data_IF_763159748925
#
_entry.id   IF_763159748925
#
_cell.length_a   1.000
_cell.length_b   1.000
_cell.length_c   1.000
_cell.angle_alpha   90.00
_cell.angle_beta   90.00
_cell.angle_gamma   90.00
#
_symmetry.space_group_name_H-M   'P 1'
#
loop_
_entity.id
_entity.type
_entity.pdbx_description
1 polymer ?
#
# COMPACT_ATOMS: atom_id res chain seq x y z
N UNK A 1 -3.35 -1.00 -29.26
CA UNK A 1 -3.53 0.92 -28.48
C UNK A 1 -3.66 0.49 -27.39
N UNK A 2 -3.19 1.92 -26.70
CA UNK A 2 -3.51 2.17 -25.02
C UNK A 2 -5.00 2.12 -25.05
N UNK A 3 -5.10 1.09 -23.89
CA UNK A 3 -6.74 1.21 -23.55
C UNK A 3 -6.65 2.71 -22.50
N UNK A 4 -7.89 3.38 -22.48
CA UNK A 4 -8.40 4.54 -21.42
C UNK A 4 -9.65 4.01 -21.13
N UNK A 5 -9.50 4.06 -19.38
CA UNK A 5 -10.61 3.86 -18.57
C UNK A 5 -10.95 4.93 -17.63
N UNK A 6 -12.29 5.12 -17.76
CA UNK A 6 -12.68 6.12 -16.22
C UNK A 6 -13.54 5.15 -15.50
N UNK A 7 -13.06 5.40 -14.28
CA UNK A 7 -13.74 5.19 -12.69
C UNK A 7 -15.14 5.96 -12.61
N UNK A 8 -16.61 5.35 -12.30
CA UNK A 8 -17.49 6.23 -12.39
C UNK A 8 -18.04 5.92 -10.33
N UNK A 9 -17.50 5.99 -9.50
CA UNK A 9 -18.20 5.56 -8.08
C UNK A 9 -19.51 6.04 -8.10
N UNK A 10 -20.59 4.98 -7.63
CA UNK A 10 -21.66 5.71 -7.25
C UNK A 10 -22.09 5.74 -5.69
N UNK A 11 -22.34 6.53 -5.02
CA UNK A 11 -22.72 6.51 -3.53
C UNK A 11 -22.59 7.56 -3.05
N UNK A 12 -23.69 8.43 -2.59
CA UNK A 12 -24.30 9.35 -1.45
C UNK A 12 -23.35 9.75 -0.82
N UNK A 13 -22.53 8.57 0.34
CA UNK A 13 -21.84 8.78 1.41
C UNK A 13 -20.37 9.03 0.60
N UNK A 14 -19.84 8.78 -0.45
CA UNK A 14 -18.81 9.43 -1.08
C UNK A 14 -18.78 11.05 -0.94
N UNK A 15 -20.32 11.44 -1.87
CA UNK A 15 -20.20 12.80 -2.00
C UNK A 15 -19.86 13.51 -0.85
N UNK A 16 -20.57 12.85 0.56
CA UNK A 16 -20.43 13.31 1.80
C UNK A 16 -19.21 13.19 2.40
N UNK A 17 -18.35 12.84 1.99
CA UNK A 17 -16.88 12.66 2.55
C UNK A 17 -17.14 11.71 4.37
N UNK A 18 -18.18 10.92 4.19
CA UNK A 18 -17.95 9.82 5.33
C UNK A 18 -17.18 8.64 5.51
N UNK A 19 -16.65 8.19 3.73
CA UNK A 19 -15.78 7.67 3.42
C UNK A 19 -15.11 7.72 2.32
N UNK A 20 -13.75 7.54 2.57
CA UNK A 20 -12.75 7.94 1.32
C UNK A 20 -13.03 6.26 0.12
N UNK A 21 -13.16 6.91 -1.17
CA UNK A 21 -13.17 6.10 -2.04
C UNK A 21 -11.94 4.89 -2.52
N UNK A 22 -11.71 3.81 -1.71
CA UNK A 22 -10.59 3.27 -1.53
C UNK A 22 -11.03 2.15 -2.75
N UNK A 23 -11.51 2.04 -3.30
CA UNK A 23 -12.02 1.37 -4.40
C UNK A 23 -11.49 1.85 -6.23
N UNK A 24 -12.14 3.21 -5.81
CA UNK A 24 -11.42 3.73 -7.26
C UNK A 24 -9.32 3.64 -7.18
N UNK A 25 -9.16 3.88 -5.89
CA UNK A 25 -7.59 3.73 -5.83
C UNK A 25 -7.19 2.52 -5.81
N UNK A 26 -7.55 1.08 -5.33
CA UNK A 26 -7.52 -0.36 -5.75
C UNK A 26 -7.70 -0.69 -7.25
N UNK A 27 -8.64 -0.11 -7.86
CA UNK A 27 -9.06 -0.33 -9.00
C UNK A 27 -8.15 0.44 -9.72
N UNK A 28 -7.65 1.55 -9.66
CA UNK A 28 -6.52 2.56 -10.43
C UNK A 28 -5.34 1.51 -10.35
N UNK A 29 -5.18 1.31 -9.31
CA UNK A 29 -3.54 0.40 -9.08
C UNK A 29 -3.40 -0.93 -10.12
N UNK A 30 -4.56 -1.93 -10.16
CA UNK A 30 -4.34 -3.05 -10.78
C UNK A 30 -4.56 -2.77 -12.41
N UNK A 31 -5.58 -1.39 -13.12
CA UNK A 31 -5.36 -0.69 -14.24
C UNK A 31 -4.29 -0.20 -14.90
N UNK A 32 -3.27 -0.04 -13.87
CA UNK A 32 -2.12 0.42 -14.14
C UNK A 32 -1.43 -0.42 -13.98
N UNK A 33 -1.84 -1.81 -12.78
CA UNK A 33 -0.58 -3.32 -13.59
C UNK A 33 -1.21 -3.69 -15.08
N UNK A 34 -2.37 -3.68 -15.42
CA UNK A 34 -2.65 -3.79 -16.81
C UNK A 34 -2.39 -2.67 -18.19
N UNK A 35 -1.42 -1.84 -17.52
CA UNK A 35 -1.53 -0.57 -18.59
C UNK A 35 -2.12 -0.02 -19.11
N UNK A 36 -3.66 0.18 -18.42
CA UNK A 36 -4.63 0.93 -19.00
C UNK A 36 -4.35 2.11 -18.39
N UNK A 37 -4.97 3.21 -18.88
CA UNK A 37 -4.66 4.80 -18.73
C UNK A 37 -6.16 4.41 -17.59
N UNK A 38 -5.62 5.63 -16.80
CA UNK A 38 -7.16 6.31 -15.84
C UNK A 38 -6.55 7.47 -15.79
N UNK A 39 -7.57 8.04 -16.68
CA UNK A 39 -7.57 9.88 -16.86
C UNK A 39 -8.78 10.66 -16.16
N UNK A 40 -9.69 9.90 -15.37
CA UNK A 40 -11.13 10.11 -14.91
C UNK A 40 -11.40 9.66 -13.99
N UNK A 41 -11.65 10.00 -12.53
CA UNK A 41 -12.83 9.66 -11.42
C UNK A 41 -13.61 10.54 -11.51
N UNK A 42 -14.71 10.30 -11.30
CA UNK A 42 -16.05 10.94 -11.65
C UNK A 42 -17.12 9.99 -10.44
N UNK A 43 -17.06 10.86 -8.98
CA UNK A 43 -18.10 10.56 -8.20
C UNK A 43 -19.64 10.89 -7.91
N UNK A 44 -20.55 10.36 -8.35
CA UNK A 44 -22.15 10.71 -8.39
C UNK A 44 -23.06 9.69 -7.00
N UNK A 45 -23.42 10.78 -6.68
CA UNK A 45 -24.62 10.29 -5.77
C UNK A 45 -25.99 9.20 -6.27
N UNK A 46 -26.38 8.79 -5.41
CA UNK A 46 -27.62 7.66 -5.91
C UNK A 46 -28.58 8.04 -6.72
N UNK A 47 -28.42 8.82 -8.13
CA UNK A 47 -29.48 9.22 -8.63
C UNK A 47 -29.24 8.63 -10.42
N UNK A 48 -30.26 7.94 -10.72
CA UNK A 48 -29.75 7.65 -12.43
C UNK A 48 -30.05 8.72 -13.19
N UNK A 49 -30.40 9.89 -12.95
CA UNK A 49 -30.16 10.95 -14.28
C UNK A 49 -28.68 11.28 -14.16
N UNK A 50 -28.09 11.32 -13.03
CA UNK A 50 -26.41 11.71 -12.32
C UNK A 50 -25.68 10.91 -13.31
N UNK A 51 -25.91 9.17 -12.84
CA UNK A 51 -25.10 8.25 -13.06
C UNK A 51 -25.14 8.20 -14.83
N UNK A 52 -26.34 8.48 -15.41
CA UNK A 52 -26.74 8.33 -16.66
C UNK A 52 -25.79 9.64 -17.52
N UNK A 53 -26.16 10.54 -17.19
CA UNK A 53 -24.91 11.83 -17.45
C UNK A 53 -23.63 11.82 -17.87
N UNK A 54 -22.96 11.37 -16.13
CA UNK A 54 -21.85 11.10 -15.82
C UNK A 54 -21.41 9.56 -16.75
N UNK A 55 -21.94 8.44 -17.42
CA UNK A 55 -21.65 7.95 -18.10
C UNK A 55 -21.91 8.42 -20.01
N UNK A 56 -22.40 8.94 -19.71
CA UNK A 56 -23.08 9.65 -21.12
C UNK A 56 -21.18 11.11 -22.04
N UNK A 57 -20.80 11.24 -20.82
CA UNK A 57 -19.56 12.21 -20.78
C UNK A 57 -18.51 10.85 -20.98
N UNK A 58 -18.58 9.76 -19.78
CA UNK A 58 -17.33 9.11 -20.07
C UNK A 58 -17.22 8.48 -21.12
N UNK A 59 -18.18 7.95 -22.10
CA UNK A 59 -18.68 7.38 -23.06
C UNK A 59 -17.60 8.26 -24.07
N UNK A 60 -17.27 9.31 -23.78
CA UNK A 60 -16.55 9.79 -25.21
C UNK A 60 -15.25 10.52 -24.86
N UNK A 61 -14.57 10.21 -24.21
CA UNK A 61 -13.38 9.84 -23.42
C UNK A 61 -12.80 8.65 -23.22
N UNK A 62 -13.70 7.94 -22.57
CA UNK A 62 -12.74 6.48 -22.23
C UNK A 62 -13.17 5.09 -23.06
N UNK A 63 -12.42 4.77 -23.01
CA UNK A 63 -12.75 3.12 -24.15
C UNK A 63 -13.54 2.01 -23.16
N UNK A 64 -13.24 2.28 -21.85
CA UNK A 64 -13.34 1.26 -20.57
C UNK A 64 -14.15 2.21 -19.77
N UNK A 65 -15.45 1.39 -19.20
CA UNK A 65 -15.93 2.41 -18.19
C UNK A 65 -15.90 1.08 -17.31
N UNK A 66 -15.78 1.69 -15.50
CA UNK A 66 -15.83 0.80 -14.54
C UNK A 66 -16.87 1.43 -13.59
N UNK A 67 -18.05 1.00 -13.13
CA UNK A 67 -18.69 1.89 -12.08
C UNK A 67 -18.52 0.79 -10.83
N UNK A 68 -18.84 1.59 -9.72
CA UNK A 68 -18.57 0.83 -8.35
C UNK A 68 -19.70 1.43 -7.36
N UNK A 69 -20.70 0.38 -6.96
CA UNK A 69 -21.81 0.50 -6.41
C UNK A 69 -22.94 0.65 -6.76
N UNK A 70 -24.06 0.64 -6.32
CA UNK A 70 -25.24 0.78 -6.63
C UNK A 70 -25.77 -0.08 -7.27
N UNK A 71 -25.35 -1.87 -6.96
CA UNK A 71 -25.67 -2.86 -7.02
C UNK A 71 -26.61 -3.98 -6.21
N UNK A 72 -27.00 -3.48 -5.42
CA UNK A 72 -27.16 -4.12 -3.89
C UNK A 72 -29.05 -4.17 -4.27
N UNK A 73 -29.96 -4.72 -2.79
CA UNK A 73 -31.18 -4.95 -3.49
C UNK A 73 -32.42 -3.41 -2.99
N UNK A 74 -31.16 -2.49 -2.40
CA UNK A 74 -32.03 -1.28 -2.15
C UNK A 74 -32.81 -0.50 -3.51
N UNK A 75 -33.85 0.21 -3.29
CA UNK A 75 -34.50 1.55 -3.91
C UNK A 75 -33.34 2.00 -4.99
N UNK A 76 -32.56 2.76 -4.08
CA UNK A 76 -31.16 3.83 -4.62
C UNK A 76 -30.86 2.73 -5.25
N UNK A 77 -30.22 1.78 -5.02
CA UNK A 77 -29.12 0.82 -6.07
C UNK A 77 -30.06 0.55 -7.58
N UNK A 78 -29.24 1.56 -8.40
CA UNK A 78 -30.23 1.97 -9.28
C UNK A 78 -29.32 2.01 -10.17
N UNK A 79 -27.83 1.66 -10.25
CA UNK A 79 -26.53 2.01 -11.22
C UNK A 79 -26.83 0.64 -12.29
N UNK A 80 -27.25 -0.55 -12.40
CA UNK A 80 -27.27 -1.57 -13.38
C UNK A 80 -28.95 -1.07 -14.07
N UNK A 81 -29.50 0.02 -13.71
CA UNK A 81 -31.11 0.16 -14.85
C UNK A 81 -30.38 1.38 -15.34
N UNK A 82 -29.58 2.41 -14.62
CA UNK A 82 -28.97 4.14 -15.43
C UNK A 82 -27.69 3.59 -16.71
N UNK A 83 -27.06 2.53 -16.48
CA UNK A 83 -26.38 2.07 -17.37
C UNK A 83 -26.97 1.05 -18.39
N UNK A 84 -27.87 0.40 -18.11
CA UNK A 84 -28.93 -0.27 -19.06
C UNK A 84 -29.13 0.83 -20.42
N UNK A 85 -30.05 1.53 -19.88
CA UNK A 85 -31.12 2.49 -19.97
C UNK A 85 -29.77 3.75 -21.31
N UNK A 86 -28.59 4.01 -20.80
CA UNK A 86 -27.73 4.89 -21.24
C UNK A 86 -27.06 4.26 -22.97
N UNK A 87 -27.07 2.65 -22.72
CA UNK A 87 -26.75 1.73 -23.46
C UNK A 87 -27.34 1.55 -24.24
N UNK A 88 -29.28 1.69 -23.98
CA UNK A 88 -30.00 1.28 -24.83
C UNK A 88 -30.47 -0.38 -24.49
N UNK A 89 -30.13 -0.75 -23.64
CA UNK A 89 -30.13 -2.44 -23.40
C UNK A 89 -31.43 -3.18 -22.34
N UNK A 90 -32.15 -3.58 -22.57
CA UNK A 90 -32.88 -4.46 -21.36
C UNK A 90 -32.54 -5.02 -20.28
N UNK A 91 -32.95 -4.88 -18.68
CA UNK A 91 -32.96 -5.32 -17.79
C UNK A 91 -33.35 -7.04 -18.07
N UNK A 92 -32.86 -8.29 -18.43
CA UNK A 92 -33.51 -9.25 -18.15
C UNK A 92 -33.17 -10.01 -17.14
N UNK A 93 -34.24 -10.73 -16.37
CA UNK A 93 -34.09 -11.93 -14.96
C UNK A 93 -33.25 -13.28 -15.51
N UNK A 94 -32.16 -12.88 -14.66
CA UNK A 94 -31.15 -14.24 -14.63
C UNK A 94 -31.10 -15.33 -13.45
N UNK A 95 -31.63 -16.28 -14.01
CA UNK A 95 -31.76 -17.63 -13.20
C UNK A 95 -30.65 -17.86 -12.28
N UNK A 96 -29.95 -18.15 -13.04
CA UNK A 96 -28.51 -18.84 -11.86
C UNK A 96 -28.20 -17.89 -11.27
N UNK A 97 -28.35 -16.36 -11.65
CA UNK A 97 -28.19 -15.09 -10.10
C UNK A 97 -28.90 -15.56 -9.22
N UNK A 98 -30.19 -15.35 -9.56
CA UNK A 98 -31.00 -16.01 -8.84
C UNK A 98 -30.78 -16.96 -8.13
N UNK A 99 -30.67 -17.83 -8.55
CA UNK A 99 -30.66 -19.42 -7.76
C UNK A 99 -29.19 -19.26 -6.66
N UNK A 100 -28.14 -18.59 -6.93
CA UNK A 100 -26.69 -18.56 -6.42
C UNK A 100 -27.41 -17.63 -4.77
N UNK A 101 -28.17 -16.49 -5.33
CA UNK A 101 -28.66 -15.51 -4.21
C UNK A 101 -29.29 -16.26 -3.43
N UNK A 102 -30.34 -16.94 -3.14
CA UNK A 102 -31.06 -17.70 -2.68
C UNK A 102 -29.74 -18.85 -2.01
N UNK A 103 -29.13 -19.37 -2.82
CA UNK A 103 -28.13 -20.74 -1.88
C UNK A 103 -27.21 -19.60 -1.00
N UNK A 104 -27.22 -18.66 -1.21
CA UNK A 104 -26.11 -17.57 -0.15
C UNK A 104 -27.16 -17.49 1.11
N UNK A 105 -28.16 -17.04 0.99
CA UNK A 105 -29.50 -16.68 1.80
C UNK A 105 -29.71 -17.80 2.58
N UNK A 106 -29.55 -18.86 2.19
CA UNK A 106 -29.61 -20.14 2.63
C UNK A 106 -28.69 -20.77 3.73
N UNK A 107 -26.93 -20.54 2.66
CA UNK A 107 -26.33 -20.96 3.94
C UNK A 107 -25.38 -20.03 5.20
N UNK A 108 -26.48 -18.60 4.70
CA UNK A 108 -26.85 -17.86 6.21
C UNK A 108 -27.54 -17.53 6.72
N UNK A 109 -28.37 -18.85 6.87
CA UNK A 109 -29.86 -19.44 8.14
C UNK A 109 -30.67 -17.89 7.59
N UNK A 110 -30.96 -17.26 6.34
CA UNK A 110 -31.63 -16.22 6.01
C UNK A 110 -32.87 -16.47 5.47
N UNK A 111 -33.84 -15.86 5.07
CA UNK A 111 -35.03 -15.87 3.92
C UNK A 111 -34.79 -15.01 2.69
N UNK A 112 -34.55 -14.87 1.51
CA UNK A 112 -34.23 -14.36 0.75
C UNK A 112 -36.08 -13.16 0.40
N UNK A 113 -35.65 -11.84 0.22
CA UNK A 113 -36.91 -11.34 0.45
C UNK A 113 -37.34 -10.90 -1.48
N UNK A 114 -37.95 -10.05 -1.53
CA UNK A 114 -38.32 -10.10 -3.15
C UNK A 114 -37.09 -8.88 -4.02
N UNK A 115 -37.12 -8.18 -2.51
CA UNK A 115 -36.17 -6.97 -3.60
C UNK A 115 -34.42 -7.68 -4.06
N UNK A 116 -34.47 -9.09 -2.97
CA UNK A 116 -33.08 -9.28 -3.44
C UNK A 116 -32.96 -9.66 -4.76
N UNK A 117 -34.45 -10.31 -5.20
CA UNK A 117 -34.07 -10.80 -6.86
C UNK A 117 -33.94 -9.19 -8.18
N UNK A 118 -33.80 -8.34 -7.63
CA UNK A 118 -33.83 -6.91 -8.22
C UNK A 118 -31.36 -7.11 -8.50
N UNK A 119 -31.28 -7.93 -7.59
CA UNK A 119 -29.87 -8.55 -8.35
C UNK A 119 -29.60 -9.28 -9.42
N UNK A 120 -30.72 -9.92 -9.65
CA UNK A 120 -30.45 -10.58 -10.53
C UNK A 120 -31.15 -10.39 -12.35
N UNK A 121 -31.31 -9.19 -11.79
CA UNK A 121 -31.64 -8.33 -13.83
C UNK A 121 -30.69 -7.64 -14.07
N UNK A 122 -29.61 -8.75 -15.17
CA UNK A 122 -29.28 -8.14 -15.57
C UNK A 122 -29.06 -7.25 -17.01
N UNK A 123 -28.31 -6.74 -17.69
CA UNK A 123 -28.67 -6.22 -18.99
C UNK A 123 -28.22 -7.20 -20.42
N UNK A 124 -29.76 -7.20 -20.68
CA UNK A 124 -28.86 -8.32 -22.42
C UNK A 124 -27.86 -8.31 -23.11
N UNK A 125 -27.54 -9.58 -23.34
CA UNK A 125 -25.78 -9.69 -23.77
C UNK A 125 -25.36 -9.48 -22.96
N UNK A 126 -24.78 -9.08 -21.20
CA UNK A 126 -23.92 -8.90 -20.87
C UNK A 126 -23.60 -10.27 -20.50
N UNK A 127 -21.95 -10.30 -19.84
CA UNK A 127 -21.65 -11.57 -18.81
C UNK A 127 -21.61 -11.45 -18.11
N UNK A 128 -22.28 -12.53 -16.80
CA UNK A 128 -22.09 -12.16 -15.75
C UNK A 128 -20.60 -12.24 -15.06
N UNK A 129 -20.87 -11.89 -14.09
CA UNK A 129 -19.17 -11.73 -12.87
C UNK A 129 -19.63 -12.14 -11.82
N UNK A 130 -19.20 -13.75 -11.35
CA UNK A 130 -20.20 -14.02 -10.34
C UNK A 130 -19.46 -13.49 -9.24
N UNK A 131 -20.20 -13.29 -8.07
CA UNK A 131 -19.52 -13.38 -6.99
C UNK A 131 -20.06 -13.95 -5.61
N UNK A 132 -18.44 -14.18 -5.38
CA UNK A 132 -18.32 -15.00 -4.72
C UNK A 132 -18.31 -14.80 -2.93
N UNK A 133 -18.21 -13.36 -3.03
CA UNK A 133 -17.78 -12.83 -1.83
C UNK A 133 -19.24 -12.28 -1.02
N UNK A 134 -20.20 -12.11 -2.20
CA UNK A 134 -21.38 -11.11 -1.54
C UNK A 134 -22.58 -11.64 -2.49
N UNK A 135 -23.54 -10.93 -2.71
CA UNK A 135 -25.06 -11.64 -3.15
C UNK A 135 -25.32 -11.05 -4.69
N UNK A 136 -24.42 -9.67 -4.37
CA UNK A 136 -25.03 -8.68 -5.86
C UNK A 136 -23.65 -9.46 -7.04
N UNK A 137 -24.11 -10.01 -8.01
CA UNK A 137 -23.20 -10.34 -9.60
C UNK A 137 -22.73 -8.67 -9.55
N UNK A 138 -21.55 -9.00 -10.67
CA UNK A 138 -21.50 -7.75 -11.47
C UNK A 138 -21.70 -8.38 -12.79
N UNK A 139 -21.52 -7.15 -13.81
CA UNK A 139 -21.83 -7.51 -15.02
C UNK A 139 -20.51 -7.20 -16.16
N UNK A 140 -20.37 -7.32 -17.19
CA UNK A 140 -19.30 -6.55 -17.81
C UNK A 140 -20.06 -6.98 -19.35
N UNK A 141 -19.90 -5.87 -20.40
CA UNK A 141 -20.69 -6.20 -21.90
C UNK A 141 -19.65 -5.05 -22.60
N UNK A 142 -19.55 -5.16 -23.94
CA UNK A 142 -19.29 -4.54 -24.97
C UNK A 142 -20.35 -3.37 -25.65
N UNK A 143 -20.66 -2.53 -25.80
CA UNK A 143 -21.66 -1.59 -26.36
C UNK A 143 -21.11 0.08 -27.28
N UNK A 144 -21.69 0.50 -27.82
CA UNK A 144 -20.97 1.54 -28.76
C UNK A 144 -19.43 1.71 -28.97
N UNK A 145 -18.33 0.74 -28.73
CA UNK A 145 -17.20 0.81 -28.51
C UNK A 145 -16.82 1.04 -27.51
N UNK A 146 -17.25 0.71 -26.33
CA UNK A 146 -16.76 0.90 -25.04
C UNK A 146 -17.15 -0.04 -24.11
N UNK A 147 -16.43 -0.75 -23.44
CA UNK A 147 -16.45 -1.94 -22.36
C UNK A 147 -17.00 -1.68 -20.82
N UNK A 148 -18.13 -1.71 -20.53
CA UNK A 148 -18.55 -1.63 -19.69
C UNK A 148 -18.17 -2.87 -18.21
N UNK A 149 -17.92 -2.32 -17.38
CA UNK A 149 -17.95 -3.33 -15.86
C UNK A 149 -18.01 -2.78 -15.31
N UNK A 150 -19.28 -3.63 -14.41
CA UNK A 150 -19.67 -3.48 -12.73
C UNK A 150 -19.76 -4.06 -12.01
N UNK A 151 -18.87 -3.26 -10.92
CA UNK A 151 -18.93 -4.15 -9.87
C UNK A 151 -19.58 -3.46 -8.42
N UNK A 152 -20.03 -4.39 -7.40
CA UNK A 152 -20.69 -3.84 -5.84
C UNK A 152 -19.77 -2.96 -5.25
N UNK A 153 -20.24 -2.26 -4.47
CA UNK A 153 -19.56 -1.11 -3.58
C UNK A 153 -18.85 -1.30 -1.98
N UNK A 154 -19.29 -2.51 -1.42
CA UNK A 154 -18.08 -2.92 -0.46
C UNK A 154 -17.00 -3.23 -1.09
N UNK A 155 -16.02 -2.65 -0.28
CA UNK A 155 -14.52 -2.61 -0.75
C UNK A 155 -13.91 -4.21 -0.86
N UNK A 156 -14.54 -4.82 0.01
CA UNK A 156 -14.04 -6.40 -0.14
C UNK A 156 -14.22 -7.34 -0.86
N UNK A 157 -15.63 -6.90 -1.17
CA UNK A 157 -16.91 -7.33 -2.58
C UNK A 157 -16.14 -6.76 -4.06
N UNK A 158 -15.83 -5.73 -3.78
CA UNK A 158 -15.18 -4.97 -4.83
C UNK A 158 -13.97 -5.29 -5.63
N UNK A 159 -12.58 -5.01 -4.29
CA UNK A 159 -11.64 -5.85 -4.66
C UNK A 159 -11.75 -7.02 -5.04
N UNK A 160 -11.87 -8.09 -4.60
CA UNK A 160 -11.82 -9.33 -5.08
C UNK A 160 -12.79 -9.95 -6.37
N UNK A 161 -14.05 -9.08 -6.58
CA UNK A 161 -14.49 -9.52 -7.79
C UNK A 161 -13.45 -8.58 -9.04
N UNK A 162 -12.95 -7.35 -8.75
CA UNK A 162 -12.24 -7.12 -9.54
C UNK A 162 -10.81 -7.44 -9.78
N UNK A 163 -9.97 -8.33 -8.78
CA UNK A 163 -9.07 -9.27 -9.03
C UNK A 163 -9.29 -10.60 -9.84
N UNK A 164 -10.82 -11.26 -9.33
CA UNK A 164 -10.23 -12.24 -9.96
C UNK A 164 -11.55 -12.56 -11.08
N UNK A 165 -12.40 -11.24 -11.79
CA UNK A 165 -13.47 -11.62 -12.51
C UNK A 165 -13.31 -10.32 -13.84
N UNK A 166 -12.85 -9.33 -12.96
CA UNK A 166 -12.91 -7.95 -14.22
C UNK A 166 -11.39 -8.03 -14.70
N UNK A 167 -10.50 -8.24 -14.01
CA UNK A 167 -8.95 -8.54 -14.26
C UNK A 167 -8.93 -9.78 -15.91
N UNK A 168 -9.45 -10.20 -15.33
CA UNK A 168 -9.60 -11.30 -16.57
C UNK A 168 -10.08 -11.24 -18.04
N UNK A 169 -11.12 -10.83 -17.77
CA UNK A 169 -12.29 -9.59 -18.94
C UNK A 169 -10.74 -8.73 -19.41
N UNK A 170 -10.81 -7.83 -18.76
CA UNK A 170 -9.71 -6.95 -18.90
C UNK A 170 -8.59 -7.63 -20.15
N UNK A 171 -7.74 -8.30 -19.55
CA UNK A 171 -6.46 -9.17 -20.40
C UNK A 171 -6.95 -9.41 -21.66
N UNK A 172 -8.32 -10.08 -21.55
CA UNK A 172 -8.69 -10.09 -23.01
C UNK A 172 -8.92 -9.25 -24.07
N UNK A 173 -8.89 -7.92 -23.73
CA UNK A 173 -8.85 -6.99 -24.45
C UNK A 173 -7.59 -6.60 -24.67
N UNK A 174 -6.50 -6.65 -24.40
CA UNK A 174 -5.19 -6.45 -24.99
C UNK A 174 -4.81 -6.83 -25.89
N UNK A 175 -3.77 -6.54 -26.70
CA UNK A 175 -3.09 -7.40 -27.96
C UNK A 175 -1.53 -7.47 -27.26
N UNK A 176 -1.74 -8.68 -26.64
CA UNK A 176 -0.46 -8.44 -25.91
C UNK A 176 -0.17 -8.67 -24.07
N UNK A 177 0.55 -8.91 -23.86
CA UNK A 177 0.76 -9.22 -22.45
C UNK A 177 2.05 -7.93 -21.48
N UNK A 178 1.55 -7.44 -20.64
CA UNK A 178 2.05 -5.95 -20.21
C UNK A 178 2.61 -6.72 -18.65
N UNK A 179 4.46 -6.23 -18.45
CA UNK A 179 4.64 -6.55 -17.49
C UNK A 179 5.19 -5.58 -16.94
N UNK A 180 5.27 -5.30 -15.24
CA UNK A 180 5.55 -4.27 -14.42
C UNK A 180 6.21 -4.73 -13.81
N UNK A 181 7.93 -4.42 -12.80
CA UNK A 181 8.54 -4.05 -11.68
C UNK A 181 8.73 -2.57 -10.91
N UNK A 182 8.73 -3.00 -9.85
CA UNK A 182 8.73 -1.45 -8.77
C UNK A 182 9.96 -1.67 -8.09
N UNK A 183 10.67 -0.78 -8.54
CA UNK A 183 11.62 -0.60 -7.38
C UNK A 183 11.77 0.29 -6.25
N UNK A 184 11.88 -0.24 -4.99
CA UNK A 184 10.91 0.68 -4.17
C UNK A 184 12.43 1.08 -3.11
N UNK A 185 12.50 2.48 -2.76
CA UNK A 185 13.84 3.19 -2.27
C UNK A 185 13.15 3.50 -0.90
N UNK A 186 14.10 3.93 -0.04
CA UNK A 186 13.71 4.46 1.58
C UNK A 186 14.81 5.63 1.29
N UNK A 187 14.43 6.70 1.96
CA UNK A 187 15.47 8.13 2.34
C UNK A 187 15.78 8.98 1.30
N UNK A 188 14.97 8.68 0.38
CA UNK A 188 15.36 9.78 -1.11
C UNK A 188 13.86 10.67 -0.93
N UNK A 189 13.73 11.48 -1.20
CA UNK A 189 12.59 12.15 -1.67
C UNK A 189 12.62 12.41 -3.37
N UNK A 190 11.05 12.64 -3.58
CA UNK A 190 10.32 12.14 -5.51
C UNK A 190 11.27 13.71 -5.70
N UNK A 191 11.62 14.51 -5.48
CA UNK A 191 12.34 15.50 -6.26
C UNK A 191 14.18 14.84 -6.68
N UNK A 192 14.74 14.54 -5.68
CA UNK A 192 15.79 13.70 -5.51
C UNK A 192 16.02 12.65 -6.13
N UNK A 193 15.21 12.15 -6.19
CA UNK A 193 14.76 10.61 -7.12
C UNK A 193 14.85 10.72 -8.98
N UNK A 194 13.80 11.98 -8.98
CA UNK A 194 13.76 12.37 -10.59
C UNK A 194 14.87 13.13 -10.82
N UNK A 195 15.58 13.73 -10.34
CA UNK A 195 16.73 14.48 -10.59
C UNK A 195 17.62 13.31 -11.16
N UNK A 196 18.09 12.36 -10.54
CA UNK A 196 19.13 11.07 -10.27
C UNK A 196 18.61 10.11 -11.75
N UNK A 197 16.86 10.28 -12.42
CA UNK A 197 16.39 9.28 -13.09
C UNK A 197 16.26 10.23 -14.38
N UNK A 198 15.87 11.47 -14.19
CA UNK A 198 15.40 12.48 -15.59
C UNK A 198 15.95 12.19 -16.57
N UNK A 199 16.77 11.78 -16.88
CA UNK A 199 17.24 11.39 -18.63
C UNK A 199 16.75 9.90 -18.79
N UNK A 200 17.13 9.05 -17.19
CA UNK A 200 16.43 7.75 -17.85
C UNK A 200 14.95 7.99 -18.42
N UNK A 201 14.38 9.23 -17.71
CA UNK A 201 12.54 9.07 -17.79
C UNK A 201 12.47 9.68 -19.11
N UNK A 202 13.05 10.44 -19.74
CA UNK A 202 12.69 10.75 -20.87
C UNK A 202 13.10 9.98 -22.01
N UNK A 203 14.25 9.41 -21.86
CA UNK A 203 14.77 8.57 -23.43
C UNK A 203 13.92 7.18 -23.86
N UNK A 204 12.47 7.03 -22.87
CA UNK A 204 12.58 5.54 -23.47
C UNK A 204 10.19 5.89 -23.70
N UNK A 205 10.08 4.99 -24.47
CA UNK A 205 8.48 5.65 -24.45
C UNK A 205 7.73 3.69 -24.37
N UNK A 206 8.79 2.24 -24.22
CA UNK A 206 8.68 1.09 -23.99
C UNK A 206 10.01 0.85 -23.66
N UNK A 207 9.80 0.21 -21.92
CA UNK A 207 9.63 0.38 -20.86
C UNK A 207 8.77 1.79 -20.63
N UNK A 208 7.54 2.21 -20.26
CA UNK A 208 7.62 3.09 -19.74
C UNK A 208 7.61 3.21 -17.85
N UNK A 209 7.91 4.91 -17.25
CA UNK A 209 8.55 4.31 -16.30
C UNK A 209 7.44 5.65 -15.17
N UNK A 210 6.93 5.44 -13.88
CA UNK A 210 6.38 6.35 -13.10
C UNK A 210 6.99 6.49 -11.90
N UNK A 211 7.38 7.43 -11.29
CA UNK A 211 8.04 7.37 -9.57
C UNK A 211 6.36 8.27 -8.97
N UNK A 212 6.48 7.39 -7.72
CA UNK A 212 5.84 7.62 -7.01
C UNK A 212 6.08 8.09 -5.50
N UNK A 213 5.71 9.53 -5.04
CA UNK A 213 6.44 9.82 -3.79
C UNK A 213 5.54 8.95 -2.50
N UNK A 214 6.34 8.23 -1.46
CA UNK A 214 6.25 7.63 -0.35
C UNK A 214 5.99 8.44 0.73
N UNK A 215 5.72 8.47 1.65
CA UNK A 215 5.93 8.86 2.77
C UNK A 215 7.40 9.06 3.70
N UNK A 216 8.11 7.93 3.34
CA UNK A 216 9.82 7.67 3.89
C UNK A 216 10.47 7.32 2.73
N UNK A 217 10.04 7.55 1.26
CA UNK A 217 10.91 7.56 -0.14
C UNK A 217 10.43 7.50 -1.23
N UNK A 218 10.63 6.73 -2.45
CA UNK A 218 9.81 6.86 -3.64
C UNK A 218 9.91 5.36 -3.90
N UNK A 219 8.73 4.59 -4.79
CA UNK A 219 8.70 3.89 -5.67
C UNK A 219 8.86 3.78 -7.01
N UNK A 220 9.72 3.69 -7.94
CA UNK A 220 9.74 3.81 -9.18
C UNK A 220 9.08 2.59 -9.82
N UNK A 221 8.08 2.59 -10.51
CA UNK A 221 6.95 1.11 -11.45
C UNK A 221 7.71 1.71 -13.06
N UNK A 222 8.03 0.63 -13.43
CA UNK A 222 8.61 0.20 -14.87
C UNK A 222 7.92 -0.85 -15.55
N UNK A 223 7.14 -0.41 -16.34
CA UNK A 223 6.13 -1.09 -16.88
C UNK A 223 6.39 -1.35 -18.67
N UNK A 224 6.58 -2.66 -19.22
CA UNK A 224 6.55 -2.77 -20.59
C UNK A 224 5.36 -4.00 -20.93
N UNK A 225 4.94 -3.04 -22.81
CA UNK A 225 4.07 -4.06 -22.85
C UNK A 225 5.20 -4.75 -24.34
N UNK A 226 4.24 -6.13 -24.50
CA UNK A 226 5.49 -7.20 -25.51
C UNK A 226 3.99 -8.00 -25.87
N UNK A 227 4.90 -8.73 -26.97
CA UNK A 227 3.70 -10.61 -27.04
C UNK A 227 3.67 -11.42 -26.30
N UNK A 228 4.60 -11.47 -25.72
CA UNK A 228 4.75 -12.55 -24.20
C UNK A 228 5.11 -11.77 -23.00
N UNK A 229 4.75 -12.44 -21.97
CA UNK A 229 5.89 -11.51 -20.27
C UNK A 229 7.05 -11.74 -20.37
N UNK A 230 7.75 -13.19 -21.00
CA UNK A 230 9.05 -13.21 -20.80
C UNK A 230 9.96 -11.94 -22.04
N UNK A 231 8.96 -11.35 -22.85
CA UNK A 231 10.24 -10.32 -23.69
C UNK A 231 9.47 -8.93 -22.85
N UNK A 232 8.04 -8.71 -22.29
CA UNK A 232 8.17 -7.41 -21.36
C UNK A 232 9.13 -7.95 -20.28
N UNK A 233 9.25 -8.50 -19.71
CA UNK A 233 10.55 -8.94 -18.35
C UNK A 233 12.24 -8.33 -19.24
N UNK A 234 12.63 -8.85 -20.49
CA UNK A 234 13.52 -8.76 -21.24
C UNK A 234 13.75 -6.86 -21.45
N UNK A 235 12.85 -6.00 -21.91
CA UNK A 235 12.44 -4.84 -21.71
C UNK A 235 12.47 -4.28 -20.57
N UNK A 236 12.51 -4.72 -19.85
CA UNK A 236 12.50 -3.96 -17.91
C UNK A 236 13.58 -4.22 -17.23
N UNK A 237 14.40 -5.49 -17.53
CA UNK A 237 16.00 -5.95 -16.98
C UNK A 237 16.77 -4.64 -16.97
N UNK A 238 17.40 -4.60 -17.87
CA UNK A 238 17.89 -3.22 -18.45
C UNK A 238 17.92 -1.69 -17.95
N UNK A 239 16.63 -1.54 -17.69
CA UNK A 239 16.15 -0.06 -17.15
C UNK A 239 16.06 -0.56 -15.53
N UNK A 240 15.35 -1.75 -15.21
CA UNK A 240 15.68 -1.59 -13.23
C UNK A 240 16.89 -1.91 -12.77
N UNK A 241 18.07 -2.64 -13.76
CA UNK A 241 19.45 -2.66 -13.82
C UNK A 241 20.24 -0.90 -13.72
N UNK A 242 19.64 -0.29 -14.31
CA UNK A 242 20.13 1.52 -14.37
C UNK A 242 19.80 2.11 -13.16
N UNK A 243 18.07 1.84 -12.56
CA UNK A 243 17.69 2.47 -11.50
C UNK A 243 18.48 1.58 -10.60
N UNK A 244 18.50 0.62 -10.22
CA UNK A 244 19.63 0.41 -8.98
C UNK A 244 20.62 0.65 -8.94
N UNK A 245 21.56 0.61 -10.16
CA UNK A 245 22.95 1.42 -9.95
C UNK A 245 22.90 2.81 -9.29
N UNK A 246 21.99 3.53 -10.23
CA UNK A 246 21.90 5.40 -9.94
C UNK A 246 21.14 5.47 -8.54
N UNK A 247 20.09 4.73 -8.10
CA UNK A 247 19.87 4.92 -6.33
C UNK A 247 20.44 4.60 -5.51
N UNK A 248 21.35 3.61 -6.02
CA UNK A 248 22.38 2.66 -5.29
C UNK A 248 21.72 2.49 -3.71
N UNK A 249 22.32 2.40 -2.57
CA UNK A 249 21.73 2.48 -1.25
C UNK A 249 20.47 2.97 -1.19
N UNK A 250 19.72 3.68 -1.73
CA UNK A 250 18.63 4.09 -1.08
C UNK A 250 17.81 2.80 -1.76
N UNK A 251 17.77 1.62 -2.47
CA UNK A 251 16.80 0.70 -2.74
C UNK A 251 17.01 -0.12 -1.99
N UNK A 252 15.75 -0.59 -1.65
CA UNK A 252 15.57 -1.22 -0.11
C UNK A 252 14.77 -2.75 -1.12
N UNK A 253 14.47 -2.98 -2.68
CA UNK A 253 14.24 -3.71 -2.99
C UNK A 253 13.29 -3.70 -4.52
N UNK A 254 12.96 -4.81 -5.17
CA UNK A 254 12.06 -4.74 -6.19
C UNK A 254 11.29 -5.84 -5.92
N UNK A 255 9.41 -5.44 -6.25
CA UNK A 255 8.60 -5.95 -6.09
C UNK A 255 8.81 -6.55 -4.74
N UNK A 256 8.98 -5.70 -3.61
CA UNK A 256 9.36 -6.25 -2.19
C UNK A 256 7.85 -5.24 -1.47
N UNK A 257 6.98 -5.89 -0.51
CA UNK A 257 6.12 -5.10 -0.09
C UNK A 257 6.44 -4.20 0.70
N UNK A 258 7.29 -4.33 1.79
CA UNK A 258 7.81 -2.78 2.88
C UNK A 258 9.54 -3.14 3.10
N UNK A 259 9.79 -2.29 3.60
CA UNK A 259 11.21 -1.91 4.48
C UNK A 259 11.10 -3.12 5.65
N UNK A 260 9.95 -3.50 6.50
CA UNK A 260 9.64 -4.65 7.39
C UNK A 260 10.12 -6.20 6.94
N UNK A 261 9.68 -6.23 5.48
CA UNK A 261 9.06 -7.29 4.90
C UNK A 261 10.82 -7.70 4.74
N UNK A 262 11.43 -6.50 4.38
CA UNK A 262 12.88 -6.86 3.59
C UNK A 262 13.76 -7.11 5.13
N UNK A 263 13.52 -6.42 5.92
CA UNK A 263 14.54 -6.66 7.49
C UNK A 263 13.79 -8.23 7.69
N UNK A 264 12.94 -8.66 7.65
CA UNK A 264 12.39 -9.91 8.19
C UNK A 264 13.00 -11.04 6.97
N UNK A 265 12.83 -10.68 5.93
CA UNK A 265 13.25 -11.77 4.99
C UNK A 265 15.47 -11.70 5.36
N UNK A 266 15.59 -10.66 5.47
CA UNK A 266 17.37 -10.80 5.63
C UNK A 266 17.93 -11.49 7.14
N UNK A 267 17.03 -11.50 8.22
CA UNK A 267 17.23 -12.07 9.23
C UNK A 267 16.69 -13.48 9.41
N UNK A 268 16.09 -13.77 8.82
CA UNK A 268 15.37 -15.10 8.95
C UNK A 268 16.58 -16.04 7.79
N UNK A 269 16.89 -15.36 6.24
CA UNK A 269 17.96 -15.99 5.42
C UNK A 269 19.24 -15.95 6.07
N UNK A 270 19.35 -15.04 7.16
CA UNK A 270 20.70 -15.22 7.58
C UNK A 270 21.18 -16.13 9.29
N UNK A 271 19.74 -16.27 9.55
CA UNK A 271 19.35 -16.82 10.85
C UNK A 271 19.71 -16.07 12.47
N UNK A 272 19.75 -15.04 12.06
CA UNK A 272 19.83 -13.64 13.19
C UNK A 272 18.60 -13.32 13.77
N UNK A 273 18.66 -13.06 15.24
CA UNK A 273 17.56 -12.66 16.09
C UNK A 273 17.40 -11.30 16.58
N UNK A 274 16.35 -10.77 15.96
CA UNK A 274 16.11 -9.10 16.58
C UNK A 274 15.45 -8.75 18.08
N UNK A 275 16.12 -7.81 18.74
CA UNK A 275 15.44 -7.29 20.25
C UNK A 275 15.48 -5.51 19.81
N UNK A 276 14.52 -5.26 20.69
CA UNK A 276 14.00 -3.67 20.68
C UNK A 276 14.06 -2.92 22.19
N UNK A 277 14.81 -2.09 22.54
CA UNK A 277 14.62 -0.83 22.92
C UNK A 277 13.99 0.72 22.74
N UNK A 278 12.69 0.35 23.19
CA UNK A 278 11.94 1.64 22.46
C UNK A 278 11.55 2.69 23.25
N UNK A 279 12.02 4.19 23.44
CA UNK A 279 11.24 5.21 24.31
C UNK A 279 10.20 6.10 23.59
N UNK A 280 10.58 6.52 22.55
CA UNK A 280 10.01 7.63 22.00
C UNK A 280 8.69 7.01 21.20
N UNK A 281 9.22 5.80 20.05
CA UNK A 281 8.56 4.81 19.25
C UNK A 281 7.78 4.74 20.18
N UNK A 282 7.73 4.21 21.55
CA UNK A 282 6.76 3.28 22.68
C UNK A 282 6.32 1.87 21.73
N UNK A 283 6.85 0.97 21.25
CA UNK A 283 6.55 -0.25 20.86
C UNK A 283 6.41 -0.24 19.06
N UNK A 284 6.64 0.92 18.64
CA UNK A 284 5.49 0.98 17.37
C UNK A 284 6.92 0.10 16.19
N UNK A 285 8.22 -0.13 16.40
CA UNK A 285 9.30 -0.83 16.12
C UNK A 285 9.31 -2.34 16.34
N UNK A 286 8.50 -2.61 17.36
CA UNK A 286 8.23 -4.53 17.84
C UNK A 286 6.91 -4.75 17.42
N UNK A 287 6.29 -3.60 16.88
CA UNK A 287 4.81 -3.55 16.33
C UNK A 287 4.98 -3.83 14.99
N UNK A 288 5.63 -2.83 14.15
CA UNK A 288 5.81 -3.50 12.97
C UNK A 288 6.76 -4.68 12.41
N UNK A 289 7.36 -5.63 12.99
CA UNK A 289 8.16 -6.36 12.99
C UNK A 289 7.25 -7.60 13.14
N UNK A 290 6.08 -7.90 14.56
CA UNK A 290 5.48 -8.20 14.28
C UNK A 290 4.25 -8.57 13.79
N UNK A 291 3.79 -7.65 12.97
CA UNK A 291 2.86 -7.34 12.25
C UNK A 291 3.28 -8.80 11.18
N UNK A 292 4.01 -9.24 10.72
CA UNK A 292 4.08 -10.59 9.64
C UNK A 292 4.35 -11.46 10.29
N UNK A 293 3.24 -12.78 9.90
CA UNK A 293 3.27 -14.04 10.18
C UNK A 293 5.00 -14.55 10.41
N UNK A 294 5.33 -15.31 11.78
CA UNK A 294 6.13 -16.02 11.29
C UNK A 294 7.43 -15.13 12.40
N UNK A 295 7.37 -13.91 12.87
CA UNK A 295 7.99 -13.27 13.23
C UNK A 295 8.92 -13.67 14.95
N UNK A 296 8.34 -14.63 15.36
CA UNK A 296 8.47 -15.52 16.43
C UNK A 296 10.02 -16.55 16.42
N UNK A 297 10.20 -16.56 15.23
CA UNK A 297 11.26 -17.00 14.81
C UNK A 297 12.89 -16.38 14.57
N UNK A 298 12.82 -14.59 14.63
CA UNK A 298 13.60 -14.14 14.77
C UNK A 298 13.84 -12.68 15.74
N UNK A 299 12.40 -12.76 16.11
CA UNK A 299 12.02 -11.71 16.93
C UNK A 299 12.30 -12.09 18.61
N UNK A 300 12.83 -11.71 19.36
CA UNK A 300 13.12 -12.07 20.79
C UNK A 300 12.23 -11.85 21.99
N UNK A 301 11.74 -10.02 21.62
CA UNK A 301 10.82 -9.10 22.00
C UNK A 301 11.33 -7.87 21.52
N UNK A 302 10.19 -7.08 22.66
CA UNK A 302 10.91 -5.70 22.67
C UNK A 302 10.57 -4.77 24.14
N UNK A 303 11.69 -3.93 24.56
CA UNK A 303 11.44 -3.40 26.09
C UNK A 303 11.16 -2.08 25.50
N UNK A 304 9.65 -1.51 26.04
CA UNK A 304 9.42 0.12 26.01
C UNK A 304 9.87 0.56 27.05
N UNK A 305 10.98 1.26 27.48
CA UNK A 305 11.81 1.79 28.08
C UNK A 305 11.33 3.64 28.18
N UNK A 306 10.18 3.45 28.70
CA UNK A 306 9.72 4.81 28.58
C UNK A 306 10.09 6.06 29.41
N UNK A 307 10.67 5.62 30.78
CA UNK A 307 10.91 6.36 31.81
C UNK A 307 12.56 6.35 32.26
N UNK A 308 13.16 6.84 32.68
CA UNK A 308 15.15 6.47 32.64
C UNK A 308 14.77 5.91 34.15
N UNK A 309 13.73 5.21 34.86
CA UNK A 309 14.00 4.21 36.43
C UNK A 309 14.38 2.64 34.98
N UNK A 310 12.93 2.57 34.20
CA UNK A 310 13.33 1.65 33.41
C UNK A 310 14.47 1.19 32.26
N UNK A 311 14.85 2.39 32.14
CA UNK A 311 16.31 2.31 31.41
C UNK A 311 17.24 1.84 31.77
N UNK A 312 17.46 2.41 33.02
CA UNK A 312 18.33 1.95 34.24
C UNK A 312 18.04 0.14 34.55
N UNK A 313 17.13 0.21 35.51
CA UNK A 313 16.25 -0.95 35.87
C UNK A 313 16.68 -2.47 35.23
N UNK A 314 15.79 -1.48 33.70
CA UNK A 314 15.74 -3.04 32.43
C UNK A 314 17.16 -3.25 31.98
N UNK A 315 17.30 -2.16 31.19
CA UNK A 315 18.25 -1.90 30.46
C UNK A 315 19.67 -1.66 30.79
N UNK A 316 19.82 -1.81 31.83
CA UNK A 316 21.38 -1.80 32.54
C UNK A 316 21.71 -0.15 32.67
N UNK A 317 20.93 0.31 31.69
CA UNK A 317 21.52 2.18 31.60
C UNK A 317 22.06 2.75 32.88
N UNK A 318 23.49 3.09 32.47
CA UNK A 318 24.40 3.51 33.78
C UNK A 318 23.41 4.56 34.22
N UNK A 319 22.96 5.25 35.63
CA UNK A 319 22.74 6.24 36.18
C UNK A 319 22.95 7.31 35.91
N UNK A 320 24.54 7.57 35.71
CA UNK A 320 25.34 8.58 35.57
C UNK A 320 25.32 8.97 34.23
N UNK A 321 24.95 7.87 33.47
CA UNK A 321 25.00 8.77 31.47
C UNK A 321 23.65 9.38 31.62
N UNK A 322 22.36 8.81 32.33
CA UNK A 322 21.21 9.42 32.55
C UNK A 322 21.34 10.69 32.95
N UNK A 323 21.81 10.64 34.23
CA UNK A 323 21.90 11.99 35.08
C UNK A 323 22.49 13.19 33.57
N UNK A 324 24.46 12.99 33.24
CA UNK A 324 24.80 14.04 32.83
C UNK A 324 24.41 14.27 31.47
N UNK A 325 24.14 13.00 30.57
CA UNK A 325 24.03 13.86 29.35
C UNK A 325 21.83 13.32 28.83
N UNK A 326 21.41 12.69 29.53
CA UNK A 326 19.81 13.12 29.29
C UNK A 326 19.63 11.60 29.03
N UNK A 327 18.15 11.73 28.74
CA UNK A 327 17.54 10.19 27.77
C UNK A 327 17.81 10.36 26.66
N UNK A 328 17.43 11.60 26.24
CA UNK A 328 17.84 12.21 24.85
C UNK A 328 19.21 12.30 24.43
N UNK A 329 20.12 11.31 24.55
CA UNK A 329 21.69 11.67 23.51
C UNK A 329 22.03 10.32 23.06
N UNK A 330 23.26 10.49 22.73
CA UNK A 330 23.72 8.93 21.89
C UNK A 330 24.14 8.19 22.81
N UNK A 331 24.86 8.56 23.56
CA UNK A 331 25.19 7.35 25.05
C UNK A 331 24.13 6.66 25.68
N UNK A 332 22.98 7.21 25.67
CA UNK A 332 22.02 6.86 26.23
C UNK A 332 21.32 5.89 25.28
N UNK A 333 21.43 5.85 23.80
CA UNK A 333 21.05 5.15 22.80
C UNK A 333 21.93 4.08 22.90
N UNK A 334 22.94 4.36 22.45
CA UNK A 334 23.73 2.64 22.90
C UNK A 334 24.26 2.32 23.36
N UNK A 335 23.65 2.79 25.01
CA UNK A 335 23.16 1.96 26.16
C UNK A 335 22.31 0.87 26.19
N UNK A 336 21.01 1.72 25.75
CA UNK A 336 20.09 1.15 25.76
C UNK A 336 20.34 -0.21 24.40
N UNK A 337 20.99 0.17 22.86
CA UNK A 337 20.77 -1.14 22.13
C UNK A 337 21.64 -2.13 23.19
N UNK A 338 22.82 -2.19 23.68
CA UNK A 338 23.38 -3.15 23.94
C UNK A 338 22.90 -3.73 25.74
N UNK A 339 22.07 -2.55 25.80
CA UNK A 339 21.61 -3.66 27.05
C UNK A 339 20.29 -3.96 26.79
N UNK A 340 19.77 -3.77 25.95
CA UNK A 340 18.39 -4.56 24.94
C UNK A 340 19.04 -6.24 24.36
N UNK A 341 20.18 -5.81 23.87
CA UNK A 341 20.56 -7.18 23.11
C UNK A 341 21.02 -8.08 24.12
N UNK A 342 21.63 -7.52 25.18
CA UNK A 342 22.20 -8.42 26.68
C UNK A 342 20.33 -9.03 27.15
N UNK A 343 19.46 -8.22 27.49
CA UNK A 343 18.30 -8.58 28.60
C UNK A 343 17.61 -9.54 27.52
N UNK A 344 17.23 -10.13 26.42
CA UNK A 344 16.60 -10.38 25.52
C UNK A 344 17.39 -11.40 24.27
N UNK A 345 18.42 -11.76 24.60
CA UNK A 345 19.84 -12.23 24.32
C UNK A 345 19.39 -12.96 22.74
N UNK A 346 19.55 -11.57 21.96
CA UNK A 346 19.43 -11.27 20.71
C UNK A 346 21.14 -11.35 19.78
N UNK A 347 20.69 -11.69 18.53
CA UNK A 347 22.07 -10.67 17.85
C UNK A 347 21.82 -9.96 17.66
N UNK A 348 21.28 -8.73 17.38
CA UNK A 348 20.91 -7.51 16.90
C UNK A 348 20.04 -7.13 17.91
N UNK A 349 19.87 -5.21 18.43
CA UNK A 349 19.26 -5.19 18.86
C UNK A 349 19.07 -3.49 18.49
N UNK A 350 17.47 -2.79 18.24
CA UNK A 350 17.35 -1.53 17.85
C UNK A 350 17.09 -0.68 19.27
N UNK A 351 17.49 0.43 19.25
CA UNK A 351 17.18 1.51 20.30
C UNK A 351 16.72 2.58 19.58
N UNK A 352 15.76 3.45 20.24
CA UNK A 352 15.15 4.62 20.01
C UNK A 352 15.11 5.58 21.01
N UNK A 353 15.11 6.93 21.22
CA UNK A 353 15.17 7.68 22.56
C UNK A 353 15.27 9.26 21.25
N UNK A 354 13.98 10.09 21.98
CA UNK A 354 13.87 10.91 21.77
C UNK A 354 12.39 12.04 21.71
N UNK A 355 12.65 13.27 21.27
CA UNK A 355 11.78 14.11 21.24
C UNK A 355 10.66 13.64 20.17
N UNK A 356 9.53 13.37 20.69
CA UNK A 356 8.26 13.19 19.44
C UNK A 356 7.23 14.40 19.54
N UNK A 357 7.77 15.30 20.52
CA UNK A 357 6.76 16.56 20.81
C UNK A 357 5.50 16.39 21.78
N UNK A 358 4.12 17.23 22.32
CA UNK A 358 4.30 18.48 21.05
C UNK A 358 5.32 19.36 21.71
N UNK A 359 6.23 18.99 23.14
CA UNK A 359 7.18 20.22 23.37
C UNK A 359 8.75 19.78 23.54
N UNK A 360 9.84 20.38 23.51
CA UNK A 360 10.73 20.47 23.71
C UNK A 360 10.84 19.62 25.18
N UNK A 361 12.10 18.83 25.25
CA UNK A 361 12.47 17.85 26.45
C UNK A 361 12.74 18.78 27.55
N UNK A 362 13.25 18.71 29.12
CA UNK A 362 13.55 19.60 29.58
C UNK A 362 15.30 20.02 29.66
N UNK A 363 15.91 19.04 28.82
CA UNK A 363 17.10 19.95 28.72
C UNK A 363 17.25 20.84 27.17
N UNK A 364 16.27 21.04 26.67
CA UNK A 364 16.24 21.92 25.59
C UNK A 364 16.36 21.47 24.40
N UNK A 365 16.66 19.78 24.18
CA UNK A 365 16.70 19.05 22.97
C UNK A 365 15.36 19.40 22.16
N UNK A 366 15.21 19.60 21.06
CA UNK A 366 14.10 20.38 19.95
C UNK A 366 13.17 18.96 19.70
N UNK A 367 11.85 19.25 19.26
CA UNK A 367 10.86 18.10 18.65
C UNK A 367 11.83 17.92 17.26
N UNK A 368 11.50 16.46 16.81
CA UNK A 368 12.37 15.43 16.16
C UNK A 368 13.56 15.17 16.31
N UNK A 369 14.07 15.89 17.32
CA UNK A 369 15.39 15.12 17.83
C UNK A 369 15.34 13.67 17.74
N UNK A 370 16.21 12.52 17.19
CA UNK A 370 15.66 10.83 17.83
C UNK A 370 17.07 10.73 17.97
N UNK A 371 17.77 9.69 18.35
CA UNK A 371 18.75 8.93 18.52
C UNK A 371 18.20 7.56 18.11
N UNK A 372 18.85 6.96 17.26
CA UNK A 372 18.38 5.68 17.06
C UNK A 372 20.05 4.79 16.90
N UNK A 373 20.15 3.75 17.94
CA UNK A 373 20.98 3.23 18.46
C UNK A 373 20.79 1.83 17.29
N UNK A 374 21.96 0.88 16.99
CA UNK A 374 21.81 -0.55 16.88
C UNK A 374 23.08 -1.18 17.04
N UNK A 375 23.25 -2.21 17.91
CA UNK A 375 24.02 -3.25 18.73
C UNK A 375 24.32 -4.38 18.08
N UNK A 376 25.11 -4.99 17.69
CA UNK A 376 25.85 -6.48 17.70
C UNK A 376 27.03 -6.88 17.99
N UNK A 377 27.08 -8.12 18.06
CA UNK A 377 28.31 -8.38 18.74
C UNK A 377 29.22 -7.66 19.92
N UNK A 378 30.13 -6.85 20.04
CA UNK A 378 30.71 -5.88 20.30
C UNK A 378 30.45 -4.47 20.17
N UNK A 379 29.95 -4.29 18.85
CA UNK A 379 29.52 -3.43 18.02
C UNK A 379 28.32 -2.35 18.32
N UNK A 380 28.49 -1.30 18.25
CA UNK A 380 27.55 -0.90 18.34
C UNK A 380 27.72 1.11 17.46
N UNK A 381 26.13 1.40 17.00
CA UNK A 381 26.47 2.62 16.09
C UNK A 381 25.29 2.86 16.68
N UNK A 382 25.07 4.72 16.30
CA UNK A 382 24.10 5.53 16.86
C UNK A 382 23.95 6.51 15.76
N UNK A 383 22.78 6.74 15.49
CA UNK A 383 22.44 8.01 14.16
C UNK A 383 21.45 8.91 14.76
N UNK A 384 21.74 9.82 14.97
CA UNK A 384 20.79 10.99 14.87
C UNK A 384 19.98 11.38 13.79
N UNK A 385 18.44 11.00 13.91
CA UNK A 385 17.10 12.05 12.60
C UNK A 385 16.85 12.98 13.47
N UNK A 386 16.84 14.12 12.59
CA UNK A 386 15.82 14.91 12.53
C UNK A 386 14.99 15.37 11.64
N UNK A 387 13.66 14.65 12.38
CA UNK A 387 12.87 14.88 11.34
C UNK A 387 11.58 16.22 11.24
N UNK A 388 12.47 17.51 12.09
CA UNK A 388 12.01 19.06 11.73
C UNK A 388 11.17 18.90 12.91
N UNK A 389 11.06 20.19 13.53
CA UNK A 389 10.79 20.95 14.58
C UNK A 389 9.19 20.80 14.65
N UNK A 390 8.56 21.26 13.71
CA UNK A 390 6.78 21.43 13.11
C UNK A 390 6.40 19.57 12.73
N UNK A 391 7.43 18.86 12.86
CA UNK A 391 6.56 17.39 12.73
C UNK A 391 6.26 16.92 13.54
N UNK A 392 4.89 16.59 13.43
CA UNK A 392 3.73 15.93 14.66
C UNK A 392 4.47 14.68 15.13
N UNK A 393 3.55 14.85 16.45
CA UNK A 393 4.62 13.68 17.17
C UNK A 393 4.30 12.13 16.69
N UNK A 394 3.13 11.91 15.63
CA UNK A 394 3.00 10.51 14.69
C UNK A 394 3.88 10.39 14.00
N UNK A 395 4.06 11.53 13.06
CA UNK A 395 5.30 11.21 11.74
C UNK A 395 7.00 11.67 13.02
N UNK A 396 6.89 12.29 13.63
CA UNK A 396 8.54 11.87 14.61
C UNK A 396 8.93 10.07 14.73
N UNK A 397 7.56 9.34 15.31
CA UNK A 397 7.85 8.06 15.96
C UNK A 397 7.40 7.55 14.99
N UNK A 398 6.84 7.28 13.65
CA UNK A 398 7.19 6.92 12.37
C UNK A 398 8.29 6.98 11.91
N UNK A 399 8.97 7.90 11.51
CA UNK A 399 10.12 8.10 10.98
C UNK A 399 11.37 7.72 11.90
N UNK A 400 11.26 7.21 12.67
CA UNK A 400 12.13 6.61 14.08
C UNK A 400 12.01 5.09 13.92
N UNK A 401 10.76 4.76 13.46
CA UNK A 401 11.13 3.43 13.50
C UNK A 401 11.21 3.17 12.02
N UNK A 402 10.84 3.24 10.76
CA UNK A 402 11.04 3.07 9.74
C UNK A 402 12.92 3.11 9.59
N UNK A 403 13.40 4.70 10.08
CA UNK A 403 15.41 4.69 10.10
C UNK A 403 15.94 3.61 10.94
N UNK A 404 14.99 3.19 11.73
CA UNK A 404 15.58 1.99 12.94
C UNK A 404 15.95 0.58 11.73
N UNK A 405 14.70 0.76 11.38
CA UNK A 405 14.66 -0.63 10.44
C UNK A 405 16.07 -0.17 9.31
N UNK A 406 15.29 0.82 8.57
CA UNK A 406 16.83 0.95 7.94
C UNK A 406 18.23 0.83 7.65
N UNK A 407 18.31 1.51 9.29
CA UNK A 407 19.83 0.98 9.91
C UNK A 407 20.09 -0.49 9.77
N UNK A 408 19.20 -1.67 10.44
CA UNK A 408 18.94 -2.87 10.25
C UNK A 408 19.08 -3.37 9.09
N UNK A 409 18.62 -2.97 8.25
CA UNK A 409 18.58 -3.64 6.48
C UNK A 409 20.21 -3.20 6.21
N UNK A 410 20.75 -1.97 5.71
CA UNK A 410 22.06 -1.49 6.05
C UNK A 410 23.08 -2.25 6.75
N UNK A 411 22.95 -2.39 7.96
CA UNK A 411 23.72 -3.44 8.87
C UNK A 411 23.92 -4.87 7.47
N UNK A 412 22.92 -5.43 7.84
CA UNK A 412 22.34 -6.91 6.94
C UNK A 412 22.67 -7.08 5.92
N UNK A 413 22.55 -5.74 5.10
CA UNK A 413 23.13 -5.79 3.69
C UNK A 413 24.37 -5.32 3.38
N UNK A 414 25.53 -4.92 4.14
CA UNK A 414 26.71 -4.67 4.47
C UNK A 414 27.06 -3.12 3.79
N UNK A 415 25.80 -2.68 3.71
CA UNK A 415 26.21 -0.77 3.60
C UNK A 415 26.38 -0.04 4.64
N UNK A 416 27.28 1.55 4.27
CA UNK A 416 27.27 2.12 5.16
C UNK A 416 26.55 2.48 6.19
N UNK A 417 26.35 2.39 7.59
CA UNK A 417 25.53 2.81 8.61
C UNK A 417 25.37 4.11 8.61
N UNK A 418 26.74 5.15 8.83
CA UNK A 418 26.36 6.58 8.30
C UNK A 418 26.36 7.03 7.16
N UNK A 419 25.67 8.04 6.63
CA UNK A 419 25.69 8.81 5.14
C UNK A 419 27.26 9.49 5.67
N UNK A 420 28.18 9.51 4.38
CA UNK A 420 29.66 10.62 4.56
C UNK A 420 29.11 11.91 3.90
#
# INVERSE_FOLDING_TARGET
>A
MSHTAELIAVGTELLLGNIANTDAQMISQGLSELGINVFYHTVVGDNPDRVRQAVDIAKQRADILITTGGLGPTCDDLTKVALAQAFGRKLLYHEPSAQRIRDRFAAMGRPVTENNYQQAMIPEGATVLDNDWGTAPGVAFAADGVHVIMLPGPPRECEMMFRHRAVPYLRGLSDGVIASRTVKTFGIGESAAESVLRDLMNALHNPTRAPYAKPNGTELRITAHADTEAEALALIAPVEEQVKERMGHYVIGVDVDSLEAVCFSLLQAQGLTLGTAESCTGGLIAKLITDRPGSSAIFRGGIVSYTNAVKHRVLGVPQDLLDTYGAVSPQVAEAMARGARQALGCDIALSSTGVAGPDPDDRGNPIGLVYLGIAWGDQCVVKALRAGTMATRERVRNQAAQHSLDLLRRHLTGLPLEES
#
